data_IF_631610885906
#
_entry.id   IF_631610885906
#
_cell.length_a   1.000
_cell.length_b   1.000
_cell.length_c   1.000
_cell.angle_alpha   90.00
_cell.angle_beta   90.00
_cell.angle_gamma   90.00
#
_symmetry.space_group_name_H-M   'P 1'
#
loop_
_entity.id
_entity.type
_entity.pdbx_description
1 polymer ?
#
# COMPACT_ATOMS: atom_id res chain seq x y z
N UNK A 1 -8.60 24.60 4.55
CA UNK A 1 -8.46 22.79 4.24
C UNK A 1 -9.31 22.31 4.43
N UNK A 2 -10.11 21.43 3.68
CA UNK A 2 -11.62 20.87 4.04
C UNK A 2 -11.69 19.45 4.66
N UNK A 3 -12.04 18.50 5.72
CA UNK A 3 -12.11 17.49 6.21
C UNK A 3 -13.63 17.04 4.85
N UNK A 4 -13.28 15.98 4.91
CA UNK A 4 -14.70 15.16 4.27
C UNK A 4 -15.78 15.60 5.00
N UNK A 5 -15.98 15.28 6.47
CA UNK A 5 -16.67 16.12 7.48
C UNK A 5 -17.32 17.65 6.93
N UNK A 6 -16.41 18.37 6.43
CA UNK A 6 -16.67 19.76 5.69
C UNK A 6 -17.16 19.45 4.29
N UNK A 7 -16.69 18.19 3.69
CA UNK A 7 -16.95 18.04 2.14
C UNK A 7 -18.44 17.11 2.22
N UNK A 8 -19.60 17.93 2.41
CA UNK A 8 -20.75 17.21 2.70
C UNK A 8 -21.02 16.23 1.25
N UNK A 9 -20.51 15.38 0.75
CA UNK A 9 -20.91 14.60 -0.05
C UNK A 9 -22.50 13.91 -0.49
N UNK A 10 -22.88 13.91 -1.41
CA UNK A 10 -24.34 13.64 -2.09
C UNK A 10 -24.44 12.16 -2.31
N UNK A 11 -25.81 11.80 -2.85
CA UNK A 11 -25.92 10.62 -3.35
C UNK A 11 -25.30 10.61 -4.62
N UNK A 12 -25.56 11.67 -5.74
CA UNK A 12 -25.33 12.29 -6.85
C UNK A 12 -23.61 11.85 -7.13
N UNK A 13 -22.67 11.88 -5.67
CA UNK A 13 -21.13 11.69 -5.89
C UNK A 13 -20.59 10.44 -6.23
N UNK A 14 -22.10 9.66 -6.38
CA UNK A 14 -21.58 7.86 -5.69
C UNK A 14 -21.54 7.72 -7.34
N UNK A 15 -20.73 6.44 -7.18
CA UNK A 15 -20.71 5.72 -8.67
C UNK A 15 -21.05 4.20 -8.45
N UNK A 16 -21.97 3.56 -8.89
CA UNK A 16 -21.88 2.29 -9.13
C UNK A 16 -21.18 1.47 -10.09
N UNK A 17 -20.29 0.54 -9.25
CA UNK A 17 -19.70 -0.46 -10.04
C UNK A 17 -20.22 -1.33 -10.71
N UNK A 18 -20.06 -1.17 -11.98
CA UNK A 18 -21.05 -2.13 -12.74
C UNK A 18 -20.08 -3.09 -13.44
N UNK A 19 -18.73 -3.23 -12.76
CA UNK A 19 -18.20 -5.02 -12.94
C UNK A 19 -18.29 -6.16 -11.77
N UNK A 20 -18.89 -6.76 -12.07
CA UNK A 20 -19.20 -8.03 -10.74
C UNK A 20 -17.94 -8.35 -9.86
N UNK A 21 -16.77 -8.73 -10.55
CA UNK A 21 -15.41 -9.13 -10.13
C UNK A 21 -14.94 -7.60 -9.70
N UNK A 22 -15.07 -6.54 -9.73
CA UNK A 22 -14.10 -5.37 -9.39
C UNK A 22 -15.06 -4.80 -7.85
N UNK A 23 -16.46 -4.84 -8.42
CA UNK A 23 -17.22 -4.67 -6.81
C UNK A 23 -16.58 -5.39 -5.51
N UNK A 24 -17.03 -7.28 -6.12
CA UNK A 24 -16.50 -7.72 -5.02
C UNK A 24 -14.96 -7.46 -4.64
N UNK A 25 -14.27 -7.29 -5.43
CA UNK A 25 -12.91 -6.90 -4.52
C UNK A 25 -12.57 -6.14 -3.80
N UNK A 26 -13.47 -5.04 -4.42
CA UNK A 26 -13.38 -3.45 -3.89
C UNK A 26 -14.02 -3.28 -2.92
N UNK A 27 -15.26 -4.07 -2.18
CA UNK A 27 -16.46 -3.81 -1.57
C UNK A 27 -16.80 -5.06 -0.54
N UNK A 28 -17.49 -4.81 0.77
CA UNK A 28 -17.83 -5.84 1.35
C UNK A 28 -19.06 -7.01 0.17
N UNK A 29 -18.69 -6.80 -0.69
CA UNK A 29 -19.55 -7.69 -1.99
C UNK A 29 -21.17 -8.00 -1.30
N UNK A 30 -21.31 -7.08 -0.99
CA UNK A 30 -23.16 -6.87 -0.27
C UNK A 30 -23.97 -6.47 -2.18
N UNK A 31 -24.81 -7.32 -2.00
CA UNK A 31 -25.39 -7.65 -3.55
C UNK A 31 -24.35 -7.75 -4.76
N UNK A 32 -23.42 -8.44 -4.76
CA UNK A 32 -22.51 -9.00 -5.64
C UNK A 32 -23.58 -9.82 -6.11
N UNK A 33 -23.18 -10.19 -7.82
CA UNK A 33 -23.66 -11.04 -8.12
C UNK A 33 -22.22 -12.33 -8.34
N UNK A 34 -20.89 -11.71 -8.52
CA UNK A 34 -19.83 -12.68 -8.03
C UNK A 34 -19.56 -12.94 -6.60
N UNK A 35 -19.89 -14.14 -6.07
CA UNK A 35 -18.78 -14.33 -4.90
C UNK A 35 -17.26 -14.50 -4.85
N UNK A 36 -16.31 -14.00 -4.71
CA UNK A 36 -14.96 -14.23 -4.93
C UNK A 36 -14.99 -15.60 -3.46
N UNK A 37 -13.72 -16.44 -4.19
CA UNK A 37 -13.64 -17.51 -3.01
C UNK A 37 -12.14 -17.52 -2.02
N UNK A 38 -11.54 -15.71 -2.45
CA UNK A 38 -11.06 -14.93 -1.11
C UNK A 38 -12.04 -13.76 -0.93
N UNK A 39 -10.82 -13.20 0.47
CA UNK A 39 -11.56 -12.26 0.92
C UNK A 39 -11.54 -10.93 -0.05
N UNK A 40 -12.09 -9.83 0.39
CA UNK A 40 -11.67 -8.18 -0.56
C UNK A 40 -10.33 -7.67 -0.06
N UNK A 41 -10.12 -7.13 -1.13
CA UNK A 41 -9.01 -5.92 -0.89
C UNK A 41 -8.95 -5.82 0.66
N UNK A 42 -9.89 -5.38 1.34
CA UNK A 42 -9.52 -4.91 3.11
C UNK A 42 -9.22 -6.15 4.20
N UNK A 43 -9.06 -7.02 3.57
CA UNK A 43 -8.70 -8.73 4.43
C UNK A 43 -7.59 -8.43 4.77
N UNK A 44 -6.04 -7.90 3.76
CA UNK A 44 -5.13 -7.89 3.93
C UNK A 44 -4.59 -8.91 3.17
N UNK A 45 -5.16 -10.27 2.66
CA UNK A 45 -4.83 -10.92 1.82
C UNK A 45 -3.63 -10.49 0.52
N UNK A 46 -3.35 -11.71 0.60
CA UNK A 46 -2.87 -11.29 -0.91
C UNK A 46 -2.88 -11.63 -2.28
N UNK A 47 -3.45 -11.96 -2.66
CA UNK A 47 -4.41 -12.84 -3.56
C UNK A 47 -5.37 -11.31 -3.94
N UNK A 48 -6.12 -11.51 -3.40
CA UNK A 48 -7.23 -10.15 -3.82
C UNK A 48 -6.75 -9.01 -4.17
N UNK A 49 -5.59 -8.40 -2.76
CA UNK A 49 -4.74 -7.67 -2.73
C UNK A 49 -3.68 -7.43 -4.16
N UNK A 50 -2.89 -8.40 -4.59
CA UNK A 50 -2.56 -8.43 -5.98
C UNK A 50 -3.06 -8.29 -7.02
N UNK A 51 -4.43 -9.04 -7.44
CA UNK A 51 -5.08 -8.83 -8.13
C UNK A 51 -5.66 -7.16 -8.17
N UNK A 52 -6.21 -6.64 -7.81
CA UNK A 52 -6.67 -5.30 -7.65
C UNK A 52 -5.41 -4.73 -8.23
N UNK A 53 -4.21 -4.43 -7.50
CA UNK A 53 -2.78 -3.52 -7.42
C UNK A 53 -2.59 -4.00 -9.45
N UNK A 54 -2.21 -4.49 -9.86
CA UNK A 54 -2.16 -5.62 -10.82
C UNK A 54 -3.19 -4.42 -11.86
N UNK A 55 -4.26 -4.86 -11.73
CA UNK A 55 -4.82 -4.34 -12.83
C UNK A 55 -5.24 -2.53 -12.61
N UNK A 56 -4.91 -2.14 -11.57
CA UNK A 56 -4.85 -0.96 -11.26
C UNK A 56 -3.83 -0.19 -11.93
N UNK A 57 -2.68 -0.81 -11.78
CA UNK A 57 -1.28 -0.68 -12.14
C UNK A 57 -1.53 -0.48 -13.46
N UNK A 58 -1.76 -1.54 -14.10
CA UNK A 58 -2.01 -1.19 -15.64
C UNK A 58 -3.13 -0.58 -16.30
N UNK A 59 -4.51 -0.49 -15.27
CA UNK A 59 -5.49 0.20 -15.36
C UNK A 59 -4.65 2.14 -16.16
N UNK A 60 -4.11 2.78 -15.25
CA UNK A 60 -3.44 3.87 -14.36
C UNK A 60 -2.37 4.18 -15.16
N UNK A 61 -1.32 3.24 -15.61
CA UNK A 61 -0.35 3.03 -16.03
C UNK A 61 1.13 3.26 -14.65
N UNK A 62 0.56 2.74 -13.62
CA UNK A 62 1.46 2.84 -12.38
C UNK A 62 2.55 2.08 -12.85
N UNK A 63 3.84 2.28 -12.97
CA UNK A 63 5.08 1.39 -12.98
C UNK A 63 5.70 1.87 -11.79
N UNK A 64 6.56 1.28 -11.21
CA UNK A 64 7.63 0.75 -10.07
C UNK A 64 9.05 0.48 -10.78
N UNK A 65 9.96 1.05 -10.30
CA UNK A 65 11.37 0.23 -10.76
C UNK A 65 11.60 -1.35 -9.95
N UNK A 66 12.54 -2.22 -10.92
CA UNK A 66 12.53 -3.49 -10.65
C UNK A 66 12.75 -4.35 -9.21
N UNK A 67 13.48 -3.32 -8.54
CA UNK A 67 13.99 -3.33 -6.99
C UNK A 67 13.09 -2.43 -6.14
N UNK A 68 11.95 -2.00 -6.71
CA UNK A 68 10.74 -1.52 -5.59
C UNK A 68 9.47 -2.14 -5.79
N UNK A 69 9.70 -3.60 -6.11
CA UNK A 69 8.18 -4.53 -6.56
C UNK A 69 6.90 -3.67 -5.46
N UNK A 70 5.86 -3.81 -5.50
CA UNK A 70 4.58 -3.99 -4.70
C UNK A 70 4.81 -5.26 -4.05
N UNK A 71 4.57 -5.29 -2.41
CA UNK A 71 4.26 -6.40 -1.44
C UNK A 71 3.84 -7.51 -2.26
N UNK A 72 2.66 -7.46 -3.33
CA UNK A 72 1.71 -8.48 -3.34
C UNK A 72 2.48 -8.74 -4.87
N UNK A 73 3.73 -8.41 -5.39
CA UNK A 73 4.23 -8.81 -6.44
C UNK A 73 5.84 -9.35 -6.12
N UNK A 74 6.52 -9.12 -5.02
CA UNK A 74 7.64 -9.08 -4.46
C UNK A 74 6.83 -11.02 -3.59
N UNK A 75 5.46 -11.13 -3.11
CA UNK A 75 5.58 -12.34 -2.68
C UNK A 75 3.91 -13.19 -2.27
N UNK A 76 4.07 -14.34 -2.97
CA UNK A 76 3.21 -15.25 -3.56
C UNK A 76 1.90 -15.72 -2.36
N UNK A 77 0.88 -15.28 -2.54
CA UNK A 77 -0.32 -15.23 -1.50
C UNK A 77 -0.36 -17.24 -0.85
N UNK A 78 -0.49 -17.05 0.55
CA UNK A 78 -0.55 -18.48 1.04
C UNK A 78 -1.26 -19.54 0.14
N UNK A 79 -1.53 -20.83 0.11
CA UNK A 79 -1.93 -22.07 -0.75
C UNK A 79 -3.43 -21.93 -0.92
N UNK A 80 -4.10 -21.52 0.45
CA UNK A 80 -5.47 -21.43 0.28
C UNK A 80 -5.59 -20.36 -0.33
N UNK A 81 -5.34 -19.12 -0.30
CA UNK A 81 -5.41 -17.95 -1.31
C UNK A 81 -5.33 -18.02 -2.45
N UNK A 82 -4.21 -18.51 -2.73
CA UNK A 82 -3.28 -18.77 -3.86
C UNK A 82 -4.44 -19.71 -5.25
N UNK A 83 -5.04 -20.85 -4.64
CA UNK A 83 -5.92 -21.51 -5.03
C UNK A 83 -7.01 -20.34 -5.52
N UNK A 84 -7.55 -19.57 -5.16
CA UNK A 84 -8.79 -19.03 -5.06
C UNK A 84 -8.74 -17.60 -5.54
N UNK A 85 -7.47 -17.09 -5.80
CA UNK A 85 -6.70 -16.21 -6.38
C UNK A 85 -6.59 -16.53 -8.25
N UNK A 86 -5.99 -17.74 -8.21
CA UNK A 86 -5.82 -18.70 -9.40
C UNK A 86 -7.64 -19.06 -10.55
N UNK A 87 -7.98 -19.54 -9.57
CA UNK A 87 -9.73 -19.31 -9.93
C UNK A 87 -10.48 -18.37 -10.52
N UNK A 88 -9.80 -17.08 -9.76
CA UNK A 88 -10.13 -15.74 -10.02
C UNK A 88 -9.75 -15.38 -11.45
N UNK A 89 -8.25 -15.49 -11.81
CA UNK A 89 -8.20 -15.63 -12.69
C UNK A 89 -8.33 -15.84 -13.90
N UNK A 90 -8.50 -17.56 -13.33
CA UNK A 90 -9.28 -18.18 -14.94
C UNK A 90 -10.30 -18.04 -15.39
N UNK A 91 -11.53 -17.83 -14.38
CA UNK A 91 -13.06 -17.87 -14.84
C UNK A 91 -13.61 -15.99 -15.33
N UNK A 92 -12.37 -15.37 -14.48
CA UNK A 92 -12.94 -13.87 -14.65
C UNK A 92 -12.19 -13.11 -15.73
N UNK A 93 -10.80 -13.27 -15.34
CA UNK A 93 -9.92 -12.89 -15.96
C UNK A 93 -9.01 -13.48 -17.54
N UNK A 94 -9.30 -14.71 -17.62
CA UNK A 94 -8.78 -15.33 -18.45
C UNK A 94 -8.34 -15.57 -20.01
N UNK A 95 -9.22 -13.99 -20.59
CA UNK A 95 -8.92 -13.36 -21.89
C UNK A 95 -8.52 -11.97 -21.73
N UNK A 96 -7.67 -11.51 -23.33
CA UNK A 96 -7.35 -10.28 -23.05
C UNK A 96 -8.93 -9.23 -23.08
N UNK A 97 -9.96 -9.67 -23.75
CA UNK A 97 -11.01 -8.60 -23.45
C UNK A 97 -11.65 -8.67 -22.11
N UNK A 98 -11.55 -9.69 -21.36
CA UNK A 98 -11.94 -9.63 -19.98
C UNK A 98 -11.65 -8.65 -19.25
N UNK A 99 -10.12 -8.82 -19.29
CA UNK A 99 -8.52 -7.90 -17.88
C UNK A 99 -9.07 -6.38 -19.13
N UNK A 100 -9.17 -6.16 -20.33
CA UNK A 100 -9.68 -4.73 -20.89
C UNK A 100 -11.15 -4.55 -20.15
N UNK A 101 -12.23 -5.12 -20.30
CA UNK A 101 -13.51 -4.76 -19.42
C UNK A 101 -13.46 -4.00 -17.80
N UNK A 102 -12.14 -5.18 -17.32
CA UNK A 102 -11.72 -4.88 -16.02
C UNK A 102 -11.35 -3.54 -15.72
N UNK A 103 -10.06 -3.30 -16.81
CA UNK A 103 -9.39 -1.86 -17.17
C UNK A 103 -10.03 -0.84 -17.39
N UNK A 104 -10.95 -1.39 -17.72
CA UNK A 104 -12.01 0.46 -18.33
C UNK A 104 -12.85 0.87 -17.09
N UNK A 105 -13.64 -0.23 -16.47
CA UNK A 105 -13.90 0.43 -15.04
C UNK A 105 -13.04 1.27 -14.09
N UNK A 106 -11.75 0.56 -13.85
CA UNK A 106 -11.07 0.94 -13.12
C UNK A 106 -10.81 2.71 -13.19
N UNK A 107 -10.48 3.15 -14.91
CA UNK A 107 -10.15 4.04 -15.28
C UNK A 107 -11.56 5.16 -15.31
N UNK A 108 -12.99 4.34 -15.68
CA UNK A 108 -14.44 4.93 -15.29
C UNK A 108 -14.55 5.28 -13.75
N UNK A 109 -14.05 4.81 -12.78
CA UNK A 109 -14.09 4.76 -11.37
C UNK A 109 -13.26 5.91 -10.78
N UNK A 110 -11.97 6.11 -11.32
CA UNK A 110 -10.66 6.96 -11.44
C UNK A 110 -11.24 7.94 -12.21
N UNK A 111 -11.92 8.42 -12.89
CA UNK A 111 -12.73 9.17 -13.78
C UNK A 111 -13.25 10.59 -13.18
N UNK A 112 -14.37 9.03 -12.78
CA UNK A 112 -15.60 9.87 -11.85
C UNK A 112 -15.07 10.38 -10.20
N UNK A 113 -14.37 9.49 -9.56
CA UNK A 113 -13.81 10.25 -8.39
C UNK A 113 -12.89 11.63 -8.75
N UNK A 114 -12.14 11.64 -9.42
CA UNK A 114 -11.62 12.80 -10.23
C UNK A 114 -12.35 14.23 -10.48
N UNK A 115 -13.53 13.88 -11.03
CA UNK A 115 -14.71 14.84 -11.75
C UNK A 115 -15.23 14.84 -10.42
N UNK A 116 -15.75 14.19 -9.20
CA UNK A 116 -16.61 14.82 -8.12
C UNK A 116 -15.28 15.79 -7.59
N UNK A 117 -14.04 15.70 -7.03
CA UNK A 117 -13.29 16.25 -6.93
C UNK A 117 -13.12 17.76 -7.55
N UNK A 118 -12.55 17.65 -8.73
CA UNK A 118 -12.88 18.96 -9.25
C UNK A 118 -14.31 19.38 -9.29
N UNK A 119 -15.45 19.25 -8.86
CA UNK A 119 -16.47 20.19 -9.16
C UNK A 119 -16.73 20.72 -7.70
N UNK A 120 -16.08 20.24 -6.89
CA UNK A 120 -15.96 20.25 -4.95
C UNK A 120 -15.02 21.18 -5.26
N UNK A 121 -14.29 21.40 -5.87
CA UNK A 121 -12.64 22.31 -5.70
C UNK A 121 -11.84 22.11 -4.70
N UNK A 122 -11.51 20.48 -4.50
CA UNK A 122 -10.81 19.88 -4.10
C UNK A 122 -9.75 19.64 -4.52
N UNK A 123 -8.02 19.90 -4.05
CA UNK A 123 -7.49 19.71 -4.70
C UNK A 123 -5.79 18.70 -3.84
N UNK A 124 -6.45 19.10 -2.54
CA UNK A 124 -5.62 17.69 -1.59
C UNK A 124 -6.79 17.58 -0.55
N UNK A 125 -6.16 16.36 0.47
CA UNK A 125 -7.11 15.77 1.86
C UNK A 125 -6.21 15.74 2.40
N UNK A 126 -6.35 15.91 3.83
CA UNK A 126 -5.60 15.60 4.68
C UNK A 126 -6.14 13.55 5.64
N UNK A 127 -4.77 13.11 5.49
CA UNK A 127 -5.34 11.50 5.65
C UNK A 127 -4.42 11.41 6.55
N UNK A 128 -4.61 10.39 7.42
CA UNK A 128 -4.51 9.46 8.73
C UNK A 128 -4.65 7.81 8.30
N UNK A 129 -3.43 7.18 8.58
CA UNK A 129 -3.07 5.95 8.97
C UNK A 129 -2.69 5.71 10.67
N UNK A 130 -3.61 4.92 11.13
CA UNK A 130 -2.87 4.37 12.36
C UNK A 130 -2.07 3.09 12.18
N UNK A 131 -1.22 3.05 13.12
CA UNK A 131 -0.23 1.74 12.73
C UNK A 131 0.22 1.02 14.17
N UNK A 132 -0.26 -0.44 14.13
CA UNK A 132 0.44 -1.58 15.04
C UNK A 132 2.23 -1.81 14.62
N UNK A 133 2.31 -2.55 15.92
CA UNK A 133 3.36 -2.82 15.73
C UNK A 133 3.85 -4.27 15.27
N UNK A 134 2.53 -5.26 14.89
CA UNK A 134 2.17 -6.25 14.43
C UNK A 134 2.96 -7.59 15.45
N UNK A 135 2.82 -8.69 15.13
CA UNK A 135 3.39 -9.69 16.01
C UNK A 135 4.82 -9.92 15.59
N UNK A 136 5.30 -9.66 17.15
CA UNK A 136 7.11 -8.99 17.31
C UNK A 136 7.67 -10.28 17.54
N UNK A 137 8.24 -11.17 16.44
CA UNK A 137 9.16 -12.09 16.60
C UNK A 137 10.61 -11.96 16.29
N UNK A 138 11.42 -12.50 17.43
CA UNK A 138 12.90 -12.49 16.98
C UNK A 138 13.85 -11.01 17.40
N UNK A 139 13.19 -10.03 18.21
CA UNK A 139 14.30 -8.97 18.80
C UNK A 139 14.14 -7.94 17.77
N UNK A 140 13.30 -7.89 16.21
CA UNK A 140 13.35 -6.76 15.23
C UNK A 140 12.32 -5.99 15.72
N UNK A 141 12.21 -4.66 15.22
CA UNK A 141 11.37 -3.22 15.59
C UNK A 141 10.21 -3.88 14.97
N UNK A 142 9.17 -3.43 16.00
CA UNK A 142 7.82 -3.21 15.14
C UNK A 142 7.80 -2.28 14.05
N UNK A 143 6.55 -2.53 13.11
CA UNK A 143 6.42 -1.44 12.06
C UNK A 143 6.20 0.08 12.37
N UNK A 144 5.13 0.42 13.93
CA UNK A 144 4.97 1.88 14.09
C UNK A 144 5.82 2.46 14.70
N UNK A 145 6.56 1.31 15.61
CA UNK A 145 8.14 1.71 16.70
C UNK A 145 8.95 2.15 15.29
N UNK A 146 9.05 1.69 14.31
CA UNK A 146 10.01 1.72 13.23
C UNK A 146 9.84 3.34 12.79
N UNK A 147 8.50 3.55 12.41
CA UNK A 147 8.01 5.02 11.78
C UNK A 147 7.93 6.00 12.86
N UNK A 148 7.78 5.80 14.40
CA UNK A 148 8.47 6.50 15.19
C UNK A 148 10.10 7.24 15.17
N UNK A 149 10.78 6.13 15.44
CA UNK A 149 12.38 6.21 15.03
C UNK A 149 12.41 7.03 13.99
N UNK A 150 12.20 6.51 12.70
CA UNK A 150 12.23 7.39 11.71
C UNK A 150 11.88 9.26 11.54
N UNK A 151 10.85 9.44 12.15
CA UNK A 151 10.13 10.58 12.62
C UNK A 151 11.05 11.44 13.22
N UNK A 152 12.04 10.53 14.51
CA UNK A 152 12.49 11.45 15.45
C UNK A 152 14.31 11.54 14.76
N UNK A 153 14.74 10.55 14.02
CA UNK A 153 16.00 10.58 13.02
C UNK A 153 16.06 11.90 12.28
N UNK A 154 14.43 11.90 11.72
CA UNK A 154 14.60 12.82 10.27
C UNK A 154 14.37 14.46 11.36
N UNK A 155 13.54 14.94 12.28
CA UNK A 155 13.54 15.76 13.35
C UNK A 155 15.26 15.73 14.09
N UNK A 156 15.76 15.19 14.59
CA UNK A 156 17.07 15.32 14.47
C UNK A 156 18.35 15.81 13.44
N UNK A 157 17.80 15.46 12.35
CA UNK A 157 18.65 15.73 10.69
C UNK A 157 18.58 17.15 10.77
N UNK A 158 17.02 17.73 11.63
CA UNK A 158 16.26 19.09 10.86
C UNK A 158 15.83 18.60 9.72
N UNK A 159 15.40 17.44 8.94
CA UNK A 159 14.87 17.35 7.79
C UNK A 159 13.10 17.25 8.32
N UNK A 160 12.51 17.64 7.47
CA UNK A 160 11.09 17.92 7.91
C UNK A 160 9.90 17.04 7.42
N UNK A 161 10.46 15.79 6.75
CA UNK A 161 10.32 14.79 6.03
C UNK A 161 11.48 13.63 5.67
N UNK A 162 10.53 12.00 6.15
CA UNK A 162 11.14 10.94 5.97
C UNK A 162 10.85 10.67 4.57
N UNK A 163 11.38 9.13 4.02
CA UNK A 163 10.94 8.44 2.99
C UNK A 163 10.84 7.06 3.43
N UNK A 164 9.27 6.82 3.41
CA UNK A 164 8.58 4.98 4.00
C UNK A 164 8.60 4.62 2.49
N UNK A 165 8.45 3.43 2.41
CA UNK A 165 8.30 2.27 1.73
C UNK A 165 6.98 1.78 1.46
N UNK A 166 6.32 1.95 0.52
CA UNK A 166 4.78 1.49 0.97
C UNK A 166 4.51 1.23 -0.60
N UNK A 167 3.43 0.60 -0.70
CA UNK A 167 2.22 -0.26 -1.46
C UNK A 167 2.03 0.71 -2.55
N UNK A 168 1.69 0.34 -3.81
CA UNK A 168 0.92 1.30 -4.95
C UNK A 168 -0.40 1.54 -4.21
N UNK A 169 -1.33 0.81 -3.82
CA UNK A 169 -2.47 0.86 -3.16
C UNK A 169 -2.41 0.83 -1.79
N UNK A 170 -2.84 1.57 -1.18
CA UNK A 170 -2.74 2.08 0.35
C UNK A 170 -4.54 2.13 1.10
N UNK A 171 -4.66 2.39 1.87
CA UNK A 171 -6.23 2.39 2.54
C UNK A 171 -5.70 3.62 3.92
N UNK A 172 -6.65 4.51 3.93
CA UNK A 172 -6.21 5.69 4.45
C UNK A 172 -7.53 6.46 5.08
N UNK A 173 -7.47 7.13 5.85
CA UNK A 173 -8.78 7.70 6.73
C UNK A 173 -8.64 9.25 7.19
N UNK A 174 -9.74 9.64 7.38
CA UNK A 174 -9.76 11.22 7.56
C UNK A 174 -9.77 11.68 9.06
N UNK A 175 -10.06 10.59 10.08
CA UNK A 175 -9.97 10.60 11.40
C UNK A 175 -8.93 9.48 11.46
N UNK A 176 -7.81 9.62 12.85
CA UNK A 176 -6.88 8.58 13.06
C UNK A 176 -8.00 7.37 13.58
N UNK A 177 -8.08 6.33 12.19
CA UNK A 177 -8.76 5.59 12.47
C UNK A 177 -8.19 4.62 14.20
N UNK A 178 -9.11 3.83 14.28
CA UNK A 178 -8.21 2.64 15.60
C UNK A 178 -7.39 3.40 16.47
N UNK A 179 -8.29 3.93 17.06
CA UNK A 179 -7.61 4.70 18.25
C UNK A 179 -6.88 3.79 19.30
N UNK A 180 -6.59 2.65 19.29
CA UNK A 180 -6.02 1.70 20.31
C UNK A 180 -4.58 1.70 19.79
N UNK A 181 -4.40 1.79 18.57
CA UNK A 181 -2.85 1.82 17.63
C UNK A 181 -2.04 2.98 18.42
N UNK A 182 -0.87 2.77 18.63
CA UNK A 182 0.15 3.12 19.54
C UNK A 182 0.81 4.57 18.67
N UNK A 183 0.84 4.82 17.26
CA UNK A 183 1.22 5.42 16.38
C UNK A 183 0.00 5.74 15.04
N UNK A 184 0.12 7.53 14.98
CA UNK A 184 -0.53 7.72 13.69
C UNK A 184 0.22 8.44 13.11
N UNK A 185 0.32 8.14 11.32
CA UNK A 185 0.90 9.01 10.29
C UNK A 185 -0.14 9.91 9.80
N UNK A 186 -0.37 10.71 10.01
CA UNK A 186 -0.98 12.06 8.70
C UNK A 186 -0.14 12.32 7.58
N UNK A 187 -0.70 12.47 6.74
CA UNK A 187 0.09 12.86 5.03
C UNK A 187 -1.24 13.67 4.30
N UNK A 188 -0.75 15.16 3.64
CA UNK A 188 -1.67 16.02 2.59
C UNK A 188 -1.51 14.71 1.39
N UNK A 189 -2.48 14.20 0.87
CA UNK A 189 -2.01 13.64 -0.20
C UNK A 189 -3.11 14.70 -2.15
N UNK A 190 -2.14 15.01 -2.76
CA UNK A 190 -3.03 15.79 -3.86
C UNK A 190 -3.92 14.60 -3.76
N UNK A 191 -4.97 14.67 -5.25
CA UNK A 191 -6.38 14.11 -4.81
C UNK A 191 -6.16 13.08 -6.55
N UNK A 192 -5.38 14.10 -7.21
CA UNK A 192 -4.93 12.65 -8.11
C UNK A 192 -4.33 11.68 -7.80
N UNK A 193 -4.00 11.44 -6.67
CA UNK A 193 -3.55 9.99 -6.20
C UNK A 193 -4.43 9.22 -5.46
N UNK A 194 -5.33 9.88 -5.73
CA UNK A 194 -7.05 9.60 -4.92
C UNK A 194 -7.31 8.06 -5.59
N UNK A 195 -7.82 7.36 -5.86
CA UNK A 195 -8.39 5.85 -6.52
C UNK A 195 -10.21 6.48 -6.15
N UNK A 196 -10.46 6.04 -5.46
CA UNK A 196 -11.67 6.18 -4.81
C UNK A 196 -11.73 6.55 -2.98
N UNK A 197 -12.72 7.18 -2.56
CA UNK A 197 -13.03 7.24 -1.04
C UNK A 197 -14.11 6.35 -1.03
N UNK A 198 -14.76 6.29 0.22
CA UNK A 198 -15.87 5.18 0.87
C UNK A 198 -17.00 6.07 0.53
N UNK A 199 -17.10 7.59 0.27
CA UNK A 199 -18.01 8.50 0.19
C UNK A 199 -18.51 8.73 -1.40
N UNK A 200 -17.59 8.45 -2.25
CA UNK A 200 -17.95 8.12 -3.67
C UNK A 200 -18.31 6.77 -4.28
N UNK A 201 -18.28 5.58 -3.73
CA UNK A 201 -18.72 4.36 -3.94
C UNK A 201 -20.17 4.18 -3.80
N UNK A 202 -21.35 3.52 -4.77
CA UNK A 202 -22.32 3.34 -3.91
C UNK A 202 -22.40 1.79 -3.73
N UNK A 203 -23.58 1.67 -2.54
CA UNK A 203 -23.65 0.24 -2.08
C UNK A 203 -24.71 -0.52 -3.33
N UNK A 204 -24.11 -1.85 -3.19
CA UNK A 204 -25.84 -2.34 -3.96
C UNK A 204 -26.46 -3.30 -3.19
N UNK A 205 -25.91 -3.54 -1.74
CA UNK A 205 -26.89 -3.77 -0.47
C UNK A 205 -28.22 -3.23 -0.48
N UNK A 206 -29.47 -4.00 0.31
CA UNK A 206 -30.42 -3.25 1.08
C UNK A 206 -31.10 -2.02 1.09
N UNK A 207 -29.70 -1.51 1.76
CA UNK A 207 -29.61 -0.50 2.43
C UNK A 207 -28.83 0.43 1.25
N UNK A 208 -29.35 1.13 0.15
CA UNK A 208 -28.22 2.13 -0.34
C UNK A 208 -28.01 3.50 -0.14
N UNK A 209 -28.42 3.50 1.66
CA UNK A 209 -27.53 4.66 1.55
C UNK A 209 -26.10 4.05 2.46
N UNK A 210 -26.21 2.45 2.93
CA UNK A 210 -25.01 2.15 3.81
C UNK A 210 -23.35 2.30 2.45
N UNK A 211 -22.66 2.26 3.30
CA UNK A 211 -21.22 2.37 2.78
C UNK A 211 -21.05 0.80 1.87
N UNK A 212 -20.74 0.90 0.90
CA UNK A 212 -20.04 -0.56 0.45
C UNK A 212 -18.94 -0.66 0.63
N UNK A 213 -18.01 -0.09 0.93
CA UNK A 213 -16.68 -0.01 1.53
C UNK A 213 -16.70 0.82 3.25
N UNK A 214 -15.03 0.37 3.55
CA UNK A 214 -15.64 0.38 5.28
C UNK A 214 -15.46 2.18 5.47
N UNK A 215 -16.27 2.42 6.40
CA UNK A 215 -16.46 4.10 6.01
C UNK A 215 -15.86 5.17 6.48
N UNK A 216 -15.35 6.34 5.72
CA UNK A 216 -14.23 7.20 6.24
C UNK A 216 -12.94 6.72 5.21
N UNK A 217 -13.24 5.50 4.50
CA UNK A 217 -11.81 4.87 4.03
C UNK A 217 -11.78 5.46 2.48
N UNK A 218 -10.20 5.88 2.60
CA UNK A 218 -9.48 6.49 1.26
C UNK A 218 -8.44 5.75 0.88
N UNK A 219 -8.54 5.23 -0.47
CA UNK A 219 -8.02 4.10 -1.40
C UNK A 219 -6.51 5.61 -2.68
N UNK A 220 -5.47 5.15 -1.73
CA UNK A 220 -4.80 6.23 -2.06
C UNK A 220 -3.32 5.34 -2.85
N UNK A 221 -3.21 5.99 -3.94
CA UNK A 221 -2.30 5.66 -5.36
C UNK A 221 -0.31 6.04 -5.20
N UNK A 222 0.35 5.74 -4.79
CA UNK A 222 1.58 5.77 -4.82
C UNK A 222 2.01 5.64 -5.72
N UNK A 223 2.41 6.84 -6.88
CA UNK A 223 2.82 6.65 -8.18
C UNK A 223 4.61 7.03 -8.31
N UNK A 224 5.19 7.18 -7.10
CA UNK A 224 6.75 6.65 -6.91
C UNK A 224 7.24 5.59 -8.11
N UNK A 225 8.08 5.97 -8.67
CA UNK A 225 8.39 5.13 -9.48
C UNK A 225 9.63 3.88 -8.35
N UNK A 226 10.15 4.63 -6.96
CA UNK A 226 10.93 3.92 -6.35
C UNK A 226 9.94 3.41 -4.85
N UNK A 227 9.05 3.63 -5.08
CA UNK A 227 7.98 2.76 -3.54
C UNK A 227 7.82 3.62 -2.46
N UNK A 228 8.66 4.94 -2.40
CA UNK A 228 8.64 5.65 -1.47
C UNK A 228 7.52 6.70 -1.42
N UNK A 229 6.93 6.44 -0.20
CA UNK A 229 5.70 7.77 0.21
C UNK A 229 7.06 8.68 1.21
N UNK A 230 7.13 9.94 1.10
CA UNK A 230 7.06 10.93 1.78
C UNK A 230 6.19 11.30 2.83
N UNK A 231 7.10 11.54 4.19
CA UNK A 231 5.89 11.44 5.72
C UNK A 231 6.27 12.53 6.46
N UNK A 232 5.63 13.87 6.54
CA UNK A 232 6.51 14.80 6.97
C UNK A 232 6.54 14.39 8.54
N UNK A 233 7.66 14.73 8.53
CA UNK A 233 8.36 14.42 10.33
C UNK A 233 7.76 14.39 11.45
N UNK A 234 6.77 15.83 11.31
CA UNK A 234 5.90 16.26 12.19
C UNK A 234 4.91 15.76 12.32
N UNK A 235 4.40 14.91 11.24
CA UNK A 235 3.02 14.49 10.68
C UNK A 235 2.90 12.83 11.51
N UNK A 236 4.30 12.80 12.70
CA UNK A 236 4.17 11.41 13.43
C UNK A 236 3.25 11.39 14.76
N UNK A 237 2.13 10.91 15.17
CA UNK A 237 1.47 11.28 16.30
C UNK A 237 1.30 9.97 17.17
N UNK A 238 1.83 10.29 18.36
CA UNK A 238 1.79 9.32 19.31
C UNK A 238 0.66 8.84 20.21
N UNK A 239 0.17 8.32 20.72
CA UNK A 239 -0.89 8.12 21.53
C UNK A 239 -0.95 7.60 22.60
N UNK A 240 0.24 6.82 23.15
CA UNK A 240 0.83 6.17 24.23
C UNK A 240 2.26 7.10 24.63
N UNK A 241 1.95 7.96 26.26
CA UNK A 241 2.87 8.41 26.69
C UNK A 241 4.56 7.85 26.25
N UNK A 242 5.13 8.78 25.70
CA UNK A 242 5.89 9.00 24.40
C UNK A 242 7.49 9.28 25.62
N UNK A 243 7.03 9.63 26.16
CA UNK A 243 8.33 10.37 27.06
C UNK A 243 9.21 10.13 27.66
N UNK A 244 9.29 8.59 27.73
CA UNK A 244 10.18 7.45 27.98
C UNK A 244 10.74 6.64 26.79
N UNK A 245 10.04 7.17 25.47
CA UNK A 245 10.87 6.29 24.40
C UNK A 245 12.16 6.48 24.07
N UNK A 246 13.13 5.84 24.41
CA UNK A 246 14.50 5.86 23.48
C UNK A 246 14.50 5.39 21.91
N UNK A 247 14.88 5.88 21.29
CA UNK A 247 15.02 5.18 19.78
C UNK A 247 15.87 4.26 19.99
N UNK A 248 15.67 3.21 19.01
CA UNK A 248 16.51 2.18 18.93
C UNK A 248 17.88 2.41 18.07
N UNK A 249 18.17 3.17 17.30
CA UNK A 249 19.38 3.33 17.06
C UNK A 249 19.94 4.52 17.88
N UNK A 250 20.05 4.71 19.08
CA UNK A 250 20.10 5.30 19.72
C UNK A 250 21.48 4.16 20.99
N UNK A 251 20.47 3.28 20.79
CA UNK A 251 21.12 2.06 21.88
C UNK A 251 22.50 1.70 21.44
N UNK A 252 23.37 2.00 21.91
CA UNK A 252 24.60 1.77 21.23
C UNK A 252 25.08 0.32 21.23
N UNK A 253 24.15 -0.24 22.70
CA UNK A 253 24.78 -1.69 22.71
C UNK A 253 23.64 -2.65 21.78
N UNK A 254 23.43 -2.14 20.58
CA UNK A 254 23.12 -3.39 19.80
C UNK A 254 23.24 -3.38 18.70
N UNK A 255 24.30 -2.71 18.52
CA UNK A 255 24.64 -2.46 16.98
C UNK A 255 26.30 -1.73 16.99
N UNK A 256 27.06 -3.04 16.69
CA UNK A 256 28.97 -2.97 16.64
C UNK A 256 28.98 -1.93 15.73
N UNK A 257 27.80 -2.15 14.36
CA UNK A 257 28.22 -1.42 13.29
C UNK A 257 28.40 -0.06 13.71
N UNK A 258 27.49 0.45 14.91
CA UNK A 258 27.45 1.91 15.11
C UNK A 258 28.50 2.49 15.91
N UNK A 259 29.20 2.07 16.39
CA UNK A 259 30.33 2.17 17.41
C UNK A 259 31.12 3.70 16.83
N UNK A 260 31.55 4.18 18.13
CA UNK A 260 31.86 5.81 17.68
C UNK A 260 30.94 6.65 16.81
N UNK A 261 30.08 6.55 16.02
CA UNK A 261 29.31 7.17 15.19
C UNK A 261 28.76 8.22 16.17
N UNK A 262 28.77 9.54 16.05
CA UNK A 262 27.68 10.41 16.37
C UNK A 262 26.22 10.08 16.45
N UNK A 263 25.04 11.24 17.08
CA UNK A 263 23.68 10.75 17.09
C UNK A 263 23.14 10.84 16.03
N UNK A 264 23.42 11.81 15.11
CA UNK A 264 23.27 12.19 13.82
C UNK A 264 23.58 11.23 12.47
N UNK A 265 25.29 10.74 12.74
CA UNK A 265 25.18 9.56 11.74
C UNK A 265 25.10 8.40 11.82
N UNK A 266 23.97 8.15 13.30
CA UNK A 266 23.43 7.16 13.76
C UNK A 266 21.82 7.44 13.22
N UNK A 267 21.46 8.42 12.62
CA UNK A 267 19.90 8.40 12.68
C UNK A 267 20.52 8.32 11.05
N UNK A 268 21.20 9.45 10.39
CA UNK A 268 21.15 9.19 8.66
C UNK A 268 21.29 8.16 8.54
N UNK A 269 22.09 7.39 9.15
CA UNK A 269 22.90 5.55 8.49
C UNK A 269 20.92 4.96 8.90
N UNK A 270 20.37 5.35 10.12
CA UNK A 270 18.98 4.29 10.29
C UNK A 270 18.32 5.03 9.00
N UNK A 271 17.91 6.22 8.97
CA UNK A 271 17.11 6.51 7.60
C UNK A 271 17.16 5.70 6.48
N UNK A 272 18.06 5.18 5.79
CA UNK A 272 19.06 4.99 4.49
C UNK A 272 18.98 3.58 4.64
N UNK A 273 18.89 3.03 5.98
CA UNK A 273 18.61 1.60 6.12
C UNK A 273 17.19 1.15 5.49
N UNK A 274 16.31 2.19 6.58
CA UNK A 274 14.94 1.82 6.49
C UNK A 274 14.82 2.20 5.21
N UNK A 275 14.92 2.87 4.29
CA UNK A 275 14.34 3.53 2.97
C UNK A 275 14.91 2.56 2.20
N UNK A 276 15.91 1.56 2.12
CA UNK A 276 16.31 0.09 1.45
C UNK A 276 15.55 -0.89 2.38
N UNK A 277 14.43 -0.83 2.75
CA UNK A 277 13.62 -2.14 3.17
C UNK A 277 12.71 -1.87 2.19
N UNK A 278 11.77 -3.47 2.04
CA UNK A 278 10.12 -3.78 1.50
C UNK A 278 8.93 -3.64 2.93
N UNK A 279 8.99 -2.59 3.35
CA UNK A 279 7.93 -2.50 4.51
C UNK A 279 6.71 -2.42 3.85
N UNK A 280 5.35 -3.00 4.30
CA UNK A 280 5.18 -3.46 5.66
C UNK A 280 6.16 -5.17 5.39
N UNK A 281 6.35 -5.94 4.42
CA UNK A 281 7.42 -7.39 4.33
C UNK A 281 8.42 -7.05 5.53
N UNK A 282 8.85 -8.24 5.60
CA UNK A 282 9.96 -8.50 6.60
C UNK A 282 11.15 -8.63 5.70
N UNK A 283 11.44 -7.45 4.81
CA UNK A 283 12.41 -7.70 4.05
C UNK A 283 13.47 -6.76 3.67
N UNK A 284 14.43 -6.87 2.22
CA UNK A 284 15.24 -5.57 1.82
C UNK A 284 14.82 -5.66 0.60
N UNK A 285 14.70 -5.04 -0.01
CA UNK A 285 14.37 -4.13 -1.62
C UNK A 285 15.65 -4.36 -2.37
N UNK A 286 16.71 -4.46 -1.69
CA UNK A 286 17.50 -5.38 -3.10
C UNK A 286 17.68 -6.28 -2.89
N UNK A 287 17.04 -6.90 -4.22
CA UNK A 287 17.03 -8.41 -4.47
C UNK A 287 18.05 -8.79 -3.82
N UNK A 288 17.90 -9.91 -2.75
CA UNK A 288 18.55 -10.93 -1.59
C UNK A 288 19.45 -11.47 -3.21
N UNK A 289 20.57 -11.32 -3.33
CA UNK A 289 22.06 -11.91 -3.55
C UNK A 289 21.84 -12.71 -2.87
N UNK A 290 21.43 -13.26 -2.22
CA UNK A 290 21.40 -14.68 -2.06
C UNK A 290 22.17 -14.92 -3.24
N UNK A 291 23.54 -14.72 -2.74
CA UNK A 291 24.84 -15.85 -3.85
C UNK A 291 24.44 -17.11 -4.36
N UNK A 292 23.37 -17.42 -3.55
CA UNK A 292 22.56 -18.77 -4.32
C UNK A 292 21.51 -19.13 -5.40
N UNK A 293 20.89 -18.02 -5.63
CA UNK A 293 19.76 -17.97 -6.66
C UNK A 293 19.93 -17.90 -8.09
N UNK A 294 21.04 -17.68 -8.17
CA UNK A 294 21.80 -17.74 -9.69
C UNK A 294 22.79 -18.39 -9.93
N UNK A 295 23.04 -19.35 -9.09
CA UNK A 295 24.08 -20.22 -9.43
C UNK A 295 23.50 -21.80 -10.38
N UNK A 296 23.11 -20.91 -11.73
CA UNK A 296 22.89 -21.57 -12.79
C UNK A 296 24.00 -22.20 -13.09
N UNK A 297 24.39 -23.18 -13.20
CA UNK A 297 25.65 -23.77 -13.82
C UNK A 297 25.95 -23.96 -15.58
N UNK A 298 27.00 -23.53 -15.66
CA UNK A 298 26.91 -23.04 -17.04
C UNK A 298 26.21 -23.58 -18.24
N UNK A 299 26.40 -25.08 -17.64
CA UNK A 299 25.29 -26.13 -18.67
C UNK A 299 23.61 -25.64 -18.21
N UNK A 300 23.16 -24.70 -17.17
CA UNK A 300 21.59 -24.53 -17.34
C UNK A 300 21.55 -22.90 -18.03
N UNK A 301 22.68 -22.82 -17.72
CA UNK A 301 22.67 -21.29 -18.77
C UNK A 301 23.22 -21.48 -20.07
N UNK A 302 23.59 -22.80 -20.52
CA UNK A 302 23.36 -22.66 -21.89
C UNK A 302 22.60 -23.10 -22.47
N UNK A 303 21.67 -24.41 -22.04
CA UNK A 303 20.45 -24.51 -22.10
C UNK A 303 19.35 -23.22 -22.28
N UNK A 304 19.80 -22.35 -21.33
CA UNK A 304 18.45 -21.61 -21.70
C UNK A 304 18.39 -20.51 -22.80
N UNK A 305 19.97 -20.44 -22.82
CA UNK A 305 20.49 -19.79 -24.07
C UNK A 305 20.05 -20.72 -25.84
N UNK A 306 20.12 -22.12 -25.62
CA UNK A 306 20.20 -22.58 -26.65
C UNK A 306 18.10 -22.79 -26.54
N UNK A 307 17.56 -22.77 -25.67
CA UNK A 307 16.01 -22.77 -26.12
C UNK A 307 15.38 -21.21 -26.08
N UNK A 308 16.41 -19.98 -26.10
CA UNK A 308 15.67 -18.92 -26.32
C UNK A 308 16.17 -18.72 -28.22
N UNK A 309 17.31 -18.83 -28.50
CA UNK A 309 17.65 -19.48 -30.01
C UNK A 309 16.97 -20.31 -31.02
N UNK A 310 16.33 -21.22 -30.21
CA UNK A 310 15.44 -22.15 -30.74
C UNK A 310 14.05 -21.81 -31.08
N UNK A 311 13.49 -20.27 -29.88
CA UNK A 311 12.24 -19.52 -30.00
C UNK A 311 12.26 -19.01 -31.41
N UNK A 312 13.66 -18.27 -32.23
CA UNK A 312 13.56 -17.08 -32.68
C UNK A 312 13.78 -18.16 -34.46
#
# INVERSE_FOLDING_TARGET
MKTSSQMNFTNEDRIEISHPLLYALMTYGDGSATKVPISNWNSWGLGSRGILTWLVMEALNVRRHPWHPDACQASAPIEEEAAGALKILKEHLDTPHKVEIALGEIRRIYDHTQSVFKRRGIRTVQLHRSLYDGDKGGGEEGYATTILDMSRAAKRLNHEHFDLPSNVLTSWCEGAGYASYPVTIRVEHPVENVLWSSDVIASKGEKPTSSAVESGEWIVLNRSLNGLLSVPADGVIVHRNSNLWRPSYDLEERIDSCKGLTSEERAEKYLAKQRGKLAPLKGYSIPHYRQGLLNLRWRDRLKIALQVMRTR
#
